data_IF_279362947794
#
_entry.id   IF_279362947794
#
_cell.length_a   1.000
_cell.length_b   1.000
_cell.length_c   1.000
_cell.angle_alpha   90.00
_cell.angle_beta   90.00
_cell.angle_gamma   90.00
#
_symmetry.space_group_name_H-M   'P 1'
#
loop_
_entity.id
_entity.type
_entity.pdbx_description
1 polymer ?
#
# COMPACT_ATOMS: atom_id res chain seq x y z
N UNK A 1 -21.26 -1.68 21.06
CA UNK A 1 -21.20 -2.14 19.72
C UNK A 1 -21.02 -3.68 19.68
N UNK A 2 -20.07 -4.32 20.55
CA UNK A 2 -19.62 -5.45 20.58
C UNK A 2 -20.67 -6.08 21.38
N UNK A 3 -21.27 -6.09 22.60
CA UNK A 3 -22.35 -6.90 22.63
C UNK A 3 -23.41 -7.38 21.93
N UNK A 4 -24.14 -5.46 21.08
CA UNK A 4 -25.22 -6.15 20.92
C UNK A 4 -24.81 -7.15 19.12
N UNK A 5 -23.44 -6.99 18.84
CA UNK A 5 -23.41 -8.29 17.66
C UNK A 5 -23.35 -9.21 18.09
N UNK A 6 -22.86 -9.76 19.10
CA UNK A 6 -23.10 -11.37 20.12
C UNK A 6 -24.71 -11.91 19.98
N UNK A 7 -25.57 -11.09 20.55
CA UNK A 7 -26.88 -11.46 20.28
C UNK A 7 -27.42 -11.74 19.26
N UNK A 8 -27.39 -10.84 18.21
CA UNK A 8 -27.42 -10.88 16.60
C UNK A 8 -27.11 -12.20 16.44
N UNK A 9 -25.71 -12.66 16.56
CA UNK A 9 -25.00 -14.41 16.24
C UNK A 9 -26.02 -15.67 16.96
N UNK A 10 -25.62 -15.14 18.16
CA UNK A 10 -26.78 -15.91 19.42
C UNK A 10 -28.08 -16.42 18.53
N UNK A 11 -28.90 -15.72 18.10
CA UNK A 11 -29.92 -15.56 17.65
C UNK A 11 -30.53 -16.54 16.63
N UNK A 12 -29.36 -16.13 15.77
CA UNK A 12 -28.91 -16.75 14.12
C UNK A 12 -28.71 -18.44 14.34
N UNK A 13 -27.60 -18.38 15.35
CA UNK A 13 -27.29 -19.65 15.64
C UNK A 13 -28.38 -20.89 15.55
N UNK A 14 -29.17 -20.25 16.68
CA UNK A 14 -30.71 -20.98 16.91
C UNK A 14 -31.73 -20.96 16.12
N UNK A 15 -32.03 -19.75 14.79
CA UNK A 15 -32.29 -20.25 13.62
C UNK A 15 -31.94 -20.63 13.18
N UNK A 16 -30.89 -21.40 12.72
CA UNK A 16 -29.93 -21.75 11.93
C UNK A 16 -30.08 -23.61 11.90
N UNK A 17 -30.78 -23.96 13.21
CA UNK A 17 -30.88 -25.57 13.67
C UNK A 17 -29.62 -25.41 14.38
N UNK A 18 -28.80 -24.62 14.80
CA UNK A 18 -27.70 -25.56 15.61
C UNK A 18 -28.03 -25.42 16.83
N UNK A 19 -27.79 -26.66 17.69
CA UNK A 19 -27.97 -26.96 19.33
C UNK A 19 -26.63 -26.58 20.08
N UNK A 20 -26.52 -25.72 21.06
CA UNK A 20 -25.36 -24.84 21.23
C UNK A 20 -25.45 -25.75 22.97
N UNK A 21 -24.58 -26.64 23.47
CA UNK A 21 -24.31 -27.22 24.41
C UNK A 21 -24.07 -26.23 25.67
N UNK A 22 -25.07 -25.70 26.03
CA UNK A 22 -25.11 -24.93 27.91
C UNK A 22 -26.28 -23.51 27.27
N UNK A 23 -26.46 -23.12 28.34
CA UNK A 23 -27.09 -21.81 28.47
C UNK A 23 -25.95 -20.61 28.41
N UNK A 24 -25.70 -20.40 27.07
CA UNK A 24 -24.90 -19.47 27.32
C UNK A 24 -25.50 -17.93 26.37
N UNK A 25 -25.39 -17.00 27.26
CA UNK A 25 -25.59 -15.45 26.69
C UNK A 25 -24.95 -15.03 25.71
N UNK A 26 -23.80 -15.34 25.55
CA UNK A 26 -22.54 -14.55 24.92
C UNK A 26 -21.70 -15.87 24.34
N UNK A 27 -21.41 -15.42 22.41
CA UNK A 27 -20.21 -15.98 22.01
C UNK A 27 -18.71 -15.97 22.97
N UNK A 28 -18.38 -15.08 23.89
CA UNK A 28 -17.38 -14.93 25.08
C UNK A 28 -17.14 -16.34 26.27
N UNK A 29 -18.55 -16.82 26.25
CA UNK A 29 -18.73 -18.08 27.28
C UNK A 29 -18.87 -19.35 26.46
N UNK A 30 -18.20 -19.25 25.74
CA UNK A 30 -18.35 -20.66 25.05
C UNK A 30 -16.81 -21.61 25.37
N UNK A 31 -17.30 -22.58 25.96
CA UNK A 31 -16.46 -23.81 26.59
C UNK A 31 -15.97 -24.43 25.04
N UNK A 32 -14.43 -24.72 25.46
CA UNK A 32 -13.56 -25.46 24.09
C UNK A 32 -14.74 -26.54 23.46
N UNK A 33 -15.30 -27.53 24.32
CA UNK A 33 -16.23 -28.10 23.60
C UNK A 33 -17.39 -27.71 22.80
N UNK A 34 -17.93 -26.89 23.36
CA UNK A 34 -19.22 -25.89 23.41
C UNK A 34 -19.14 -25.03 21.27
N UNK A 35 -17.79 -24.72 21.53
CA UNK A 35 -17.39 -24.21 20.06
C UNK A 35 -16.59 -24.56 18.86
N UNK A 36 -16.12 -26.24 19.53
CA UNK A 36 -16.44 -27.34 18.52
C UNK A 36 -17.31 -27.99 17.72
N UNK A 37 -18.05 -27.92 18.65
CA UNK A 37 -19.62 -29.11 18.50
C UNK A 37 -20.16 -28.03 17.58
N UNK A 38 -20.65 -26.90 17.61
CA UNK A 38 -20.87 -25.33 17.06
C UNK A 38 -20.28 -25.65 15.87
N UNK A 39 -19.20 -25.80 15.65
CA UNK A 39 -18.31 -25.81 14.53
C UNK A 39 -18.58 -26.87 13.47
N UNK A 40 -18.98 -27.98 14.32
CA UNK A 40 -18.79 -29.05 13.81
C UNK A 40 -20.19 -29.17 12.77
N UNK A 41 -21.31 -29.07 13.79
CA UNK A 41 -22.87 -28.36 13.56
C UNK A 41 -23.05 -27.68 12.21
N UNK A 42 -21.99 -26.55 11.86
CA UNK A 42 -22.49 -25.71 11.01
C UNK A 42 -21.61 -26.38 9.85
N UNK A 43 -20.74 -26.95 10.03
CA UNK A 43 -19.48 -27.72 8.87
C UNK A 43 -20.53 -28.52 8.21
N UNK A 44 -21.31 -29.27 9.19
CA UNK A 44 -22.12 -30.49 8.61
C UNK A 44 -23.64 -29.47 7.70
N UNK A 45 -24.10 -28.76 8.32
CA UNK A 45 -24.84 -28.11 7.39
C UNK A 45 -23.91 -27.41 5.85
N UNK A 46 -23.14 -27.05 5.79
CA UNK A 46 -22.16 -26.61 4.49
C UNK A 46 -21.58 -27.30 4.21
N UNK A 47 -21.38 -28.34 4.48
CA UNK A 47 -20.74 -29.73 3.52
C UNK A 47 -21.32 -31.53 4.14
N UNK A 48 -22.27 -32.03 3.78
CA UNK A 48 -22.57 -33.28 4.60
C UNK A 48 -21.99 -34.01 3.69
N UNK A 49 -20.92 -34.31 2.94
CA UNK A 49 -20.12 -34.80 2.25
C UNK A 49 -18.47 -35.34 3.19
N UNK A 50 -18.66 -34.03 4.18
CA UNK A 50 -16.97 -33.85 4.53
C UNK A 50 -17.08 -34.70 6.20
N UNK A 51 -18.30 -35.17 7.03
CA UNK A 51 -18.44 -35.52 8.24
C UNK A 51 -19.48 -36.95 8.35
N UNK A 52 -19.52 -37.99 7.38
CA UNK A 52 -19.57 -39.20 7.72
C UNK A 52 -18.73 -40.09 8.40
N UNK A 53 -18.95 -39.44 10.33
CA UNK A 53 -18.70 -40.96 11.11
C UNK A 53 -18.87 -40.17 11.91
N UNK A 54 -19.37 -40.67 13.42
CA UNK A 54 -19.83 -40.55 14.28
C UNK A 54 -19.12 -40.43 15.47
N UNK A 55 -18.63 -38.76 15.70
CA UNK A 55 -16.99 -38.55 15.98
C UNK A 55 -17.49 -38.00 17.55
N UNK A 56 -16.47 -37.92 18.81
CA UNK A 56 -16.24 -37.34 20.02
C UNK A 56 -15.35 -36.34 19.29
N UNK A 57 -16.08 -35.29 19.80
CA UNK A 57 -16.16 -33.86 19.39
C UNK A 57 -14.08 -33.42 19.93
N UNK A 58 -13.63 -34.31 20.93
CA UNK A 58 -12.12 -33.83 21.14
C UNK A 58 -11.46 -34.45 19.82
N UNK A 59 -11.67 -35.32 19.51
CA UNK A 59 -10.61 -36.07 18.75
C UNK A 59 -10.26 -35.80 17.55
N UNK A 60 -11.12 -34.58 16.58
CA UNK A 60 -11.47 -34.33 15.51
C UNK A 60 -11.17 -32.57 15.38
N UNK A 61 -10.93 -32.27 16.11
CA UNK A 61 -10.34 -30.65 16.21
C UNK A 61 -9.82 -30.03 15.28
N UNK A 62 -8.48 -30.98 14.73
CA UNK A 62 -7.74 -30.65 13.75
C UNK A 62 -8.42 -30.68 12.33
N UNK A 63 -8.99 -31.81 12.17
CA UNK A 63 -9.89 -32.13 11.36
C UNK A 63 -11.09 -31.07 11.03
N UNK A 64 -11.80 -30.44 11.76
CA UNK A 64 -12.69 -29.29 11.97
C UNK A 64 -11.73 -28.29 11.48
N UNK A 65 -10.20 -27.66 11.82
CA UNK A 65 -9.86 -26.92 11.44
C UNK A 65 -9.22 -26.67 10.14
N UNK A 66 -8.96 -27.85 9.30
CA UNK A 66 -8.24 -27.95 8.10
C UNK A 66 -10.12 -27.67 7.17
N UNK A 67 -10.85 -28.40 7.98
CA UNK A 67 -12.42 -27.91 6.82
C UNK A 67 -12.41 -26.49 6.87
N UNK A 68 -12.60 -26.10 8.18
CA UNK A 68 -12.77 -24.48 7.92
C UNK A 68 -12.00 -23.67 6.87
N UNK A 69 -10.69 -24.13 7.02
CA UNK A 69 -9.41 -23.96 6.41
C UNK A 69 -9.77 -24.00 5.03
N UNK A 70 -10.32 -24.93 4.43
CA UNK A 70 -10.47 -25.62 2.85
C UNK A 70 -12.11 -24.13 2.48
N UNK A 71 -12.43 -23.60 3.36
CA UNK A 71 -14.24 -22.87 3.02
C UNK A 71 -13.05 -21.75 2.38
N UNK A 72 -11.80 -21.24 3.07
CA UNK A 72 -11.94 -20.23 2.31
C UNK A 72 -11.22 -19.14 3.74
N UNK A 73 -11.52 -19.53 5.32
CA UNK A 73 -11.30 -19.00 6.16
C UNK A 73 -9.99 -18.12 6.28
N UNK A 74 -9.67 -16.75 6.19
CA UNK A 74 -8.46 -16.11 6.30
C UNK A 74 -7.68 -15.96 7.20
N UNK A 75 -8.35 -16.42 8.48
CA UNK A 75 -7.35 -16.06 9.62
C UNK A 75 -6.68 -17.52 10.17
N UNK A 76 -5.96 -17.15 10.89
CA UNK A 76 -4.97 -18.41 11.30
C UNK A 76 -5.97 -19.19 12.12
N UNK A 77 -6.37 -20.67 11.46
CA UNK A 77 -7.23 -21.21 12.69
C UNK A 77 -6.22 -22.61 12.58
N UNK A 78 -5.87 -23.35 13.34
CA UNK A 78 -5.30 -24.06 14.47
C UNK A 78 -6.07 -24.30 15.90
N UNK A 79 -5.37 -25.88 15.67
CA UNK A 79 -5.97 -26.79 16.75
C UNK A 79 -6.40 -26.45 18.69
N UNK A 80 -5.27 -25.38 18.53
CA UNK A 80 -5.03 -24.33 19.29
C UNK A 80 -5.96 -23.64 19.87
N UNK A 81 -6.69 -22.75 18.62
CA UNK A 81 -7.57 -21.92 19.13
C UNK A 81 -8.89 -22.74 19.75
N UNK A 82 -8.76 -23.67 19.47
CA UNK A 82 -10.05 -24.17 19.88
C UNK A 82 -10.17 -24.82 21.42
N UNK A 83 -9.01 -25.12 21.56
CA UNK A 83 -7.97 -25.20 23.24
C UNK A 83 -8.40 -24.17 24.07
N UNK A 84 -8.02 -23.06 23.28
CA UNK A 84 -7.91 -22.22 24.42
C UNK A 84 -9.06 -20.97 23.33
N UNK A 85 -10.22 -20.86 23.29
CA UNK A 85 -10.67 -20.28 22.76
C UNK A 85 -10.81 -18.77 22.93
N UNK A 86 -10.67 -17.51 22.33
CA UNK A 86 -10.80 -15.97 22.24
C UNK A 86 -11.40 -15.75 22.24
N UNK A 87 -12.60 -14.84 22.61
CA UNK A 87 -13.70 -14.26 22.32
C UNK A 87 -13.74 -13.54 20.65
N UNK A 88 -12.89 -12.47 20.36
CA UNK A 88 -12.61 -12.55 18.95
C UNK A 88 -11.88 -13.83 18.22
N UNK A 89 -11.32 -14.65 18.04
CA UNK A 89 -11.44 -15.63 17.43
C UNK A 89 -12.40 -17.03 16.82
N UNK A 90 -12.85 -16.70 18.30
CA UNK A 90 -14.54 -17.44 18.48
C UNK A 90 -15.60 -16.38 17.54
N UNK A 91 -15.82 -15.44 17.86
CA UNK A 91 -16.77 -14.57 17.05
C UNK A 91 -16.59 -14.72 15.54
N UNK A 92 -15.38 -14.40 15.03
CA UNK A 92 -14.85 -14.11 13.54
C UNK A 92 -15.08 -15.43 12.70
N UNK A 93 -14.60 -16.57 13.56
CA UNK A 93 -14.78 -18.25 13.19
C UNK A 93 -16.34 -18.19 12.98
N UNK A 94 -16.82 -17.82 14.04
CA UNK A 94 -18.56 -18.61 13.58
C UNK A 94 -19.70 -17.75 12.70
N UNK A 95 -18.92 -16.18 12.84
CA UNK A 95 -19.75 -15.32 11.59
C UNK A 95 -19.40 -15.40 10.31
N UNK A 96 -17.85 -16.23 10.08
CA UNK A 96 -17.90 -16.34 8.59
C UNK A 96 -18.39 -18.05 8.69
N UNK A 97 -18.54 -18.99 9.18
CA UNK A 97 -19.10 -19.94 9.00
C UNK A 97 -20.58 -19.63 8.89
N UNK A 98 -20.97 -19.19 9.29
CA UNK A 98 -22.38 -18.43 9.03
C UNK A 98 -22.85 -17.54 7.91
N UNK A 99 -22.27 -16.58 7.37
CA UNK A 99 -22.13 -15.97 6.43
C UNK A 99 -22.04 -17.12 5.02
N UNK A 100 -20.80 -18.14 5.30
CA UNK A 100 -20.97 -19.36 4.55
C UNK A 100 -22.14 -20.08 4.12
N UNK A 101 -22.75 -19.99 5.57
CA UNK A 101 -24.36 -20.97 5.67
C UNK A 101 -25.10 -20.43 4.98
N UNK A 102 -24.84 -19.12 5.46
CA UNK A 102 -26.18 -18.19 4.69
C UNK A 102 -26.18 -17.57 3.26
N UNK A 103 -24.77 -17.42 2.37
CA UNK A 103 -24.67 -18.07 0.55
C UNK A 103 -24.68 -19.05 0.47
N UNK A 104 -25.03 -20.46 1.21
CA UNK A 104 -24.88 -21.64 0.37
C UNK A 104 -26.74 -21.81 0.77
N UNK A 105 -27.79 -21.11 1.49
CA UNK A 105 -28.81 -20.99 1.58
C UNK A 105 -29.50 -19.96 0.35
N UNK A 106 -28.50 -18.68 -0.60
CA UNK A 106 -29.31 -18.58 -1.15
C UNK A 106 -28.82 -19.10 -2.51
N UNK A 107 -27.75 -19.75 -2.32
CA UNK A 107 -28.22 -20.44 -3.65
C UNK A 107 -27.32 -19.63 -4.88
N UNK A 108 -26.23 -18.30 -4.55
CA UNK A 108 -25.71 -17.53 -5.59
C UNK A 108 -24.43 -18.41 -6.46
N UNK A 109 -24.62 -19.03 -7.57
CA UNK A 109 -23.59 -19.33 -8.23
C UNK A 109 -22.43 -18.68 -8.55
N UNK A 110 -21.16 -18.82 -8.37
CA UNK A 110 -19.91 -17.83 -8.80
C UNK A 110 -19.27 -18.29 -9.37
N UNK A 111 -18.69 -17.91 -10.80
CA UNK A 111 -18.04 -18.79 -11.78
C UNK A 111 -17.17 -17.51 -12.52
N UNK A 112 -15.86 -17.36 -12.78
CA UNK A 112 -14.89 -16.27 -12.35
C UNK A 112 -14.49 -15.07 -13.58
N UNK A 113 -14.33 -14.03 -13.53
CA UNK A 113 -13.87 -12.91 -14.33
C UNK A 113 -14.19 -11.62 -14.07
N UNK A 114 -12.74 -11.00 -13.45
CA UNK A 114 -12.30 -9.79 -13.92
C UNK A 114 -13.35 -8.69 -13.41
N UNK A 115 -12.60 -7.18 -13.15
CA UNK A 115 -12.69 -6.06 -12.79
C UNK A 115 -13.91 -5.38 -12.61
N UNK A 116 -13.76 -4.70 -11.67
CA UNK A 116 -14.37 -3.06 -11.55
C UNK A 116 -15.39 -2.89 -10.47
N UNK A 117 -15.13 -2.46 -9.41
CA UNK A 117 -15.83 -1.03 -8.71
C UNK A 117 -17.17 -1.19 -8.40
N UNK A 118 -18.03 -0.91 -7.00
CA UNK A 118 -18.85 -0.04 -6.53
C UNK A 118 -20.19 -0.34 -6.73
N UNK A 119 -21.20 -0.84 -5.87
CA UNK A 119 -21.23 -0.26 -4.61
C UNK A 119 -22.22 -0.92 -3.62
N UNK A 120 -22.46 -0.32 -2.27
CA UNK A 120 -23.56 -0.85 -1.44
C UNK A 120 -23.75 0.60 -0.87
N UNK A 121 -24.40 1.14 -0.30
CA UNK A 121 -25.00 2.50 0.18
C UNK A 121 -24.95 2.43 2.10
N UNK A 122 -24.20 3.51 2.37
CA UNK A 122 -24.58 4.45 3.12
C UNK A 122 -24.66 5.74 3.05
N UNK A 123 -26.16 6.15 3.43
CA UNK A 123 -27.04 7.06 4.16
C UNK A 123 -26.26 8.30 4.97
N UNK A 124 -26.06 9.53 4.38
CA UNK A 124 -25.49 10.67 4.63
C UNK A 124 -26.20 10.91 6.08
N UNK A 125 -24.80 11.38 6.78
CA UNK A 125 -25.23 12.50 7.70
C UNK A 125 -23.72 13.61 7.85
N UNK A 126 -24.38 14.67 7.25
CA UNK A 126 -22.95 15.45 7.30
C UNK A 126 -22.99 16.13 8.98
N UNK A 127 -21.41 16.00 9.19
CA UNK A 127 -20.97 16.86 9.72
C UNK A 127 -19.48 17.13 9.50
N UNK A 128 -19.31 18.64 8.98
CA UNK A 128 -17.84 19.12 8.18
C UNK A 128 -17.17 19.42 9.70
N UNK A 129 -15.93 18.35 9.82
CA UNK A 129 -14.54 18.89 10.52
C UNK A 129 -13.68 18.70 9.88
N UNK A 130 -13.32 20.24 9.75
CA UNK A 130 -11.96 21.29 9.15
C UNK A 130 -11.11 20.70 10.56
N UNK A 131 -9.67 20.12 10.32
CA UNK A 131 -8.72 19.90 10.92
C UNK A 131 -7.44 19.86 10.28
N UNK A 132 -6.72 20.74 10.05
CA UNK A 132 -5.02 20.81 9.91
C UNK A 132 -4.71 20.36 11.12
N UNK A 133 -3.73 18.96 10.85
CA UNK A 133 -2.53 18.51 12.06
C UNK A 133 -1.60 18.66 11.20
N UNK A 134 -0.61 19.38 11.73
CA UNK A 134 0.83 19.44 11.67
C UNK A 134 1.48 18.23 11.73
N UNK A 135 2.22 17.76 10.58
CA UNK A 135 2.94 16.62 10.91
C UNK A 135 4.60 17.06 11.57
N UNK A 136 4.57 16.87 12.48
CA UNK A 136 5.86 16.95 13.29
C UNK A 136 6.68 16.05 12.43
N UNK A 137 7.83 16.62 11.64
CA UNK A 137 8.94 15.47 11.22
C UNK A 137 9.49 15.33 12.62
N UNK A 138 9.99 14.55 13.08
CA UNK A 138 11.10 13.68 13.35
C UNK A 138 12.24 13.87 12.27
N UNK A 139 13.04 14.38 12.40
CA UNK A 139 14.80 14.13 11.60
C UNK A 139 14.97 13.14 12.29
N UNK A 140 15.23 11.99 11.19
CA UNK A 140 16.21 10.67 11.37
C UNK A 140 17.32 11.25 10.56
N UNK A 141 18.48 11.43 11.19
CA UNK A 141 19.95 11.63 10.36
C UNK A 141 20.44 10.57 9.40
N UNK A 142 20.35 10.15 8.99
CA UNK A 142 21.06 8.67 7.87
C UNK A 142 22.04 9.83 7.17
N UNK A 143 23.28 10.32 7.33
CA UNK A 143 23.98 10.95 6.52
C UNK A 143 24.81 9.59 5.24
N UNK A 144 24.00 10.38 4.35
CA UNK A 144 24.80 9.71 3.08
C UNK A 144 25.81 10.42 2.34
N UNK A 145 27.10 10.65 2.64
CA UNK A 145 28.70 11.40 2.25
C UNK A 145 28.73 11.51 0.79
N UNK A 146 28.10 10.45 0.26
CA UNK A 146 28.11 10.66 -1.61
C UNK A 146 27.05 11.92 -1.97
N UNK A 147 26.07 11.60 -1.48
CA UNK A 147 24.96 12.99 -2.28
C UNK A 147 25.20 14.37 -1.27
N UNK A 148 25.86 14.72 -0.37
CA UNK A 148 26.76 15.90 -0.02
C UNK A 148 27.69 16.34 -1.15
N UNK A 149 28.85 15.22 -1.68
CA UNK A 149 29.57 15.84 -2.39
C UNK A 149 29.24 16.05 -4.11
N UNK A 150 28.29 15.85 -4.20
CA UNK A 150 27.69 16.14 -5.35
C UNK A 150 27.13 17.70 -5.41
N UNK A 151 26.17 18.07 -4.21
CA UNK A 151 25.76 19.60 -3.59
C UNK A 151 26.73 20.44 -4.05
N UNK A 152 28.11 20.03 -2.89
CA UNK A 152 29.07 20.85 -3.15
C UNK A 152 29.44 21.23 -4.67
N UNK A 153 29.16 19.91 -5.14
CA UNK A 153 30.25 20.52 -6.87
C UNK A 153 29.01 21.19 -7.60
N UNK A 154 27.83 21.22 -7.16
CA UNK A 154 26.85 22.01 -8.01
C UNK A 154 26.91 23.53 -7.37
N UNK A 155 27.07 23.57 -6.16
CA UNK A 155 27.63 25.06 -5.51
C UNK A 155 28.67 25.70 -5.93
N UNK A 156 29.52 24.86 -6.13
CA UNK A 156 30.58 25.64 -6.73
C UNK A 156 30.49 25.81 -8.51
N UNK A 157 30.12 25.25 -8.95
CA UNK A 157 29.63 25.41 -10.27
C UNK A 157 28.77 26.76 -10.83
N UNK A 158 27.61 26.90 -9.61
CA UNK A 158 26.79 27.96 -9.46
C UNK A 158 27.43 29.61 -9.01
N UNK A 159 28.70 29.52 -8.10
CA UNK A 159 29.72 30.27 -7.43
C UNK A 159 29.97 31.18 -8.97
N UNK A 160 30.95 29.69 -9.45
CA UNK A 160 31.50 30.77 -10.77
C UNK A 160 30.79 31.34 -12.14
N UNK A 161 29.58 31.11 -11.96
CA UNK A 161 28.77 31.48 -12.99
C UNK A 161 28.11 33.43 -12.17
N UNK A 162 28.49 34.00 -11.04
CA UNK A 162 27.78 34.74 -10.70
C UNK A 162 28.93 36.10 -10.76
N UNK A 163 28.33 37.06 -12.00
CA UNK A 163 29.00 37.85 -12.35
C UNK A 163 28.89 39.02 -11.15
N UNK A 164 29.98 38.96 -10.64
CA UNK A 164 30.00 40.41 -9.96
C UNK A 164 30.00 42.10 -10.78
N UNK A 165 28.63 42.88 -10.33
CA UNK A 165 29.06 44.14 -10.81
C UNK A 165 29.99 44.94 -9.40
N UNK A 166 31.28 45.29 -10.41
CA UNK A 166 31.80 45.92 -10.14
C UNK A 166 31.12 48.09 -10.12
N UNK A 167 30.95 47.88 -8.51
CA UNK A 167 30.58 49.36 -8.17
C UNK A 167 32.08 49.69 -6.96
N UNK A 168 32.77 49.81 -7.16
CA UNK A 168 33.61 50.34 -6.02
C UNK A 168 33.33 51.53 -5.77
N UNK A 169 32.84 51.92 -3.64
CA UNK A 169 32.76 53.00 -3.17
C UNK A 169 34.14 53.96 -2.35
N UNK A 170 34.63 55.24 -3.67
CA UNK A 170 34.93 56.03 -3.21
C UNK A 170 34.51 57.30 -1.93
N UNK A 171 35.06 56.80 -0.98
CA UNK A 171 35.09 57.99 0.05
C UNK A 171 34.48 59.68 -0.27
N UNK A 172 33.50 60.25 0.51
CA UNK A 172 33.43 61.35 1.00
C UNK A 172 34.83 61.96 1.96
N UNK A 173 35.18 62.70 1.54
CA UNK A 173 35.56 63.82 2.99
C UNK A 173 35.53 65.17 1.95
N UNK A 174 34.58 65.80 3.80
CA UNK A 174 34.27 67.14 3.35
C UNK A 174 35.30 67.94 3.05
N UNK A 175 35.09 68.84 2.10
CA UNK A 175 35.57 70.24 2.21
C UNK A 175 34.91 71.45 1.55
N UNK A 176 35.11 72.53 2.20
CA UNK A 176 33.97 73.95 1.97
C UNK A 176 34.60 74.72 1.36
N UNK A 177 33.31 75.66 -0.11
CA UNK A 177 33.40 76.88 -0.03
C UNK A 177 33.84 77.46 -1.21
N UNK A 178 33.34 77.79 -1.71
CA UNK A 178 33.55 79.63 -2.48
C UNK A 178 33.68 79.57 -4.19
N UNK A 179 33.23 80.16 -4.75
CA UNK A 179 33.66 81.07 -6.08
C UNK A 179 33.04 80.57 -7.16
N UNK A 180 31.89 81.98 -7.63
CA UNK A 180 31.45 81.93 -8.87
C UNK A 180 32.53 82.61 -10.12
N UNK A 181 32.22 81.75 -11.51
CA UNK A 181 33.09 82.37 -12.50
C UNK A 181 32.39 81.34 -14.35
N UNK A 182 31.21 81.84 -14.58
CA UNK A 182 30.98 81.82 -15.61
C UNK A 182 32.27 82.72 -16.83
N UNK A 183 32.64 82.10 -17.90
CA UNK A 183 32.30 82.82 -19.10
C UNK A 183 31.74 81.69 -20.00
N UNK A 184 30.48 82.69 -20.70
CA UNK A 184 29.98 82.70 -22.51
C UNK A 184 31.09 82.06 -23.73
N UNK A 185 31.35 81.69 -24.69
CA UNK A 185 29.81 81.71 -25.65
C UNK A 185 30.87 80.81 -26.83
N UNK A 186 30.08 81.03 -28.27
CA UNK A 186 29.04 81.52 -28.81
C UNK A 186 27.75 80.58 -29.40
N UNK A 187 26.62 80.70 -29.43
CA UNK A 187 25.64 81.48 -30.48
C UNK A 187 24.70 80.93 -31.74
N UNK A 188 23.56 80.25 -31.83
CA UNK A 188 22.87 80.48 -32.56
C UNK A 188 21.35 80.43 -32.52
N UNK A 189 20.20 81.15 -32.60
CA UNK A 189 19.93 82.37 -33.17
C UNK A 189 18.99 82.17 -34.02
N UNK A 190 17.64 82.43 -33.16
CA UNK A 190 16.20 82.94 -33.98
C UNK A 190 15.63 83.72 -33.07
N UNK A 191 15.28 84.75 -33.11
CA UNK A 191 14.35 85.74 -32.45
C UNK A 191 12.91 85.13 -32.76
N UNK A 192 11.75 84.89 -32.07
CA UNK A 192 10.41 85.52 -32.01
C UNK A 192 10.13 86.02 -30.71
N UNK A 193 9.32 87.33 -30.89
CA UNK A 193 8.93 88.31 -29.98
C UNK A 193 7.29 87.89 -29.64
N UNK A 194 7.21 87.50 -28.55
CA UNK A 194 5.82 87.98 -27.91
C UNK A 194 5.42 88.25 -26.32
N UNK A 195 5.02 89.43 -26.91
CA UNK A 195 5.04 90.65 -25.24
C UNK A 195 4.09 89.84 -24.87
N UNK A 196 3.97 89.52 -23.32
CA UNK A 196 3.20 88.81 -22.35
C UNK A 196 2.83 90.09 -21.77
N UNK A 197 1.25 90.12 -21.27
CA UNK A 197 0.52 91.09 -20.79
C UNK A 197 0.25 90.46 -19.21
N UNK A 198 0.27 91.29 -18.36
CA UNK A 198 0.50 90.95 -16.47
C UNK A 198 -0.53 90.22 -16.56
N UNK A 199 -1.86 90.05 -16.53
CA UNK A 199 -3.81 89.49 -16.53
C UNK A 199 -3.53 87.96 -16.69
N UNK A 200 -2.30 87.51 -17.02
CA UNK A 200 -2.64 85.70 -17.40
C UNK A 200 -2.20 85.03 -16.11
N UNK A 201 -0.72 85.67 -15.34
CA UNK A 201 -0.08 84.95 -14.26
C UNK A 201 -0.89 84.90 -12.62
N UNK A 202 -2.02 86.28 -12.80
CA UNK A 202 -2.86 86.31 -11.67
C UNK A 202 -3.99 84.74 -11.63
N UNK A 203 -4.47 84.38 -13.24
CA UNK A 203 -5.44 83.40 -12.92
C UNK A 203 -4.82 81.74 -13.22
N UNK A 204 -3.32 81.71 -13.64
CA UNK A 204 -3.21 80.51 -13.09
C UNK A 204 -2.57 80.22 -11.45
N UNK A 205 -1.60 81.05 -10.85
CA UNK A 205 -1.87 81.27 -9.45
C UNK A 205 -3.26 80.99 -8.19
N UNK A 206 -3.83 81.34 -9.00
CA UNK A 206 -5.61 81.02 -8.55
C UNK A 206 -5.48 79.54 -8.84
N UNK A 207 -5.82 79.34 -9.64
CA UNK A 207 -5.95 77.86 -10.26
C UNK A 207 -5.13 76.85 -9.91
N UNK A 208 -3.46 77.24 -9.63
CA UNK A 208 -2.93 76.31 -8.86
C UNK A 208 -3.47 75.91 -7.60
N UNK A 209 -3.65 77.27 -6.98
CA UNK A 209 -4.13 77.41 -5.44
C UNK A 209 -5.50 76.78 -5.39
N UNK A 210 -6.41 76.35 -6.46
CA UNK A 210 -7.30 76.03 -6.12
C UNK A 210 -7.15 74.39 -6.36
N UNK A 211 -6.05 74.10 -7.35
CA UNK A 211 -5.87 72.60 -7.29
C UNK A 211 -5.08 72.16 -5.80
N UNK A 212 -4.10 72.85 -5.23
CA UNK A 212 -3.39 72.57 -3.93
C UNK A 212 -4.49 72.44 -3.24
N UNK A 213 -5.37 73.15 -3.24
CA UNK A 213 -6.64 72.98 -1.98
C UNK A 213 -7.43 72.36 -2.29
N UNK A 214 -7.49 71.61 -3.13
CA UNK A 214 -8.61 70.38 -3.33
C UNK A 214 -7.86 69.10 -3.32
N UNK A 215 -6.35 68.97 -3.51
CA UNK A 215 -5.32 67.72 -3.05
C UNK A 215 -5.04 67.50 -1.62
N UNK A 216 -4.99 69.13 -1.06
CA UNK A 216 -5.07 69.22 0.81
C UNK A 216 -6.07 68.18 0.95
N UNK A 217 -7.15 69.03 0.91
CA UNK A 217 -8.86 68.24 0.91
C UNK A 217 -8.91 66.93 0.78
N UNK A 218 -8.25 65.74 -0.30
CA UNK A 218 -8.20 64.48 -0.44
C UNK A 218 -7.08 63.63 0.53
N UNK A 219 -6.11 64.42 0.83
CA UNK A 219 -4.88 64.09 2.00
C UNK A 219 -5.76 64.37 3.13
N UNK A 220 -6.59 65.53 3.50
CA UNK A 220 -6.85 64.95 4.81
C UNK A 220 -8.32 64.26 5.17
N UNK A 221 -9.05 63.99 3.66
CA UNK A 221 -9.53 63.06 3.78
C UNK A 221 -9.21 61.52 3.86
N UNK A 222 -8.33 61.43 3.15
CA UNK A 222 -7.66 60.04 3.59
C UNK A 222 -6.80 59.46 4.72
N UNK A 223 -6.45 60.69 5.34
CA UNK A 223 -5.57 60.72 6.39
C UNK A 223 -6.60 60.53 7.91
N UNK A 224 -8.07 61.00 7.20
CA UNK A 224 -9.15 60.92 7.90
C UNK A 224 -10.07 59.17 7.98
N UNK A 225 -9.80 58.68 6.66
CA UNK A 225 -10.20 57.16 6.16
C UNK A 225 -8.89 56.25 7.23
N UNK A 226 -7.52 56.65 6.85
CA UNK A 226 -6.40 55.99 7.58
C UNK A 226 -6.52 55.93 9.21
N UNK A 227 -6.97 56.85 9.62
CA UNK A 227 -7.51 57.00 10.96
C UNK A 227 -8.69 56.37 11.49
N UNK A 228 -9.41 56.21 10.59
CA UNK A 228 -10.78 55.08 10.99
C UNK A 228 -10.76 53.97 10.90
N UNK A 229 -9.86 53.37 9.88
CA UNK A 229 -9.18 52.05 9.78
C UNK A 229 -8.48 51.58 11.17
N UNK A 230 -7.37 52.57 11.35
CA UNK A 230 -6.31 52.45 12.57
C UNK A 230 -7.38 51.89 13.63
N UNK A 231 -8.30 53.01 13.92
CA UNK A 231 -8.99 52.96 15.33
C UNK A 231 -9.57 51.54 15.04
N UNK A 232 -10.30 50.85 13.88
CA UNK A 232 -11.21 49.66 14.05
C UNK A 232 -9.78 48.52 14.05
N UNK A 233 -8.94 48.49 13.53
CA UNK A 233 -8.05 47.62 13.83
C UNK A 233 -7.33 47.65 15.54
N UNK A 234 -7.52 48.97 16.22
CA UNK A 234 -7.03 49.02 17.31
C UNK A 234 -8.33 48.07 18.40
N UNK A 235 -9.68 48.31 17.77
CA UNK A 235 -11.05 47.53 18.07
C UNK A 235 -10.94 46.65 18.01
N UNK A 236 -10.92 45.59 17.05
CA UNK A 236 -10.03 44.48 16.57
C UNK A 236 -9.08 43.51 17.24
N UNK A 237 -7.59 44.52 17.90
CA UNK A 237 -6.81 43.89 18.66
C UNK A 237 -7.35 43.76 19.93
N UNK A 238 -8.14 44.73 20.68
CA UNK A 238 -8.27 44.92 22.21
C UNK A 238 -9.62 43.58 21.95
N UNK A 239 -10.43 43.40 21.00
CA UNK A 239 -11.90 42.21 20.84
C UNK A 239 -10.70 40.55 20.81
N UNK A 240 -9.81 41.00 20.23
CA UNK A 240 -9.01 39.92 20.74
C UNK A 240 -8.33 39.03 21.25
N UNK A 241 -7.98 40.30 22.33
CA UNK A 241 -6.86 40.06 23.32
C UNK A 241 -8.48 39.96 24.53
N UNK A 242 -9.62 40.66 24.24
CA UNK A 242 -10.81 40.04 25.50
C UNK A 242 -11.02 38.31 24.70
N UNK A 243 -10.80 37.99 23.36
CA UNK A 243 -11.17 36.92 23.37
C UNK A 243 -10.31 35.70 23.55
N UNK A 244 -9.05 35.87 23.86
CA UNK A 244 -8.46 35.01 24.31
C UNK A 244 -9.03 34.56 26.01
N UNK A 245 -9.41 35.42 26.43
CA UNK A 245 -9.48 35.30 28.02
C UNK A 245 -10.46 34.52 28.57
N UNK A 246 -11.74 34.34 27.36
CA UNK A 246 -12.68 33.59 27.80
C UNK A 246 -12.90 32.27 27.03
N UNK A 247 -12.95 30.86 27.69
CA UNK A 247 -12.91 29.59 27.65
C UNK A 247 -13.99 29.59 26.99
N UNK A 248 -14.78 29.25 25.83
CA UNK A 248 -15.95 28.73 25.05
C UNK A 248 -15.22 28.16 23.91
N UNK A 249 -16.11 27.38 23.46
CA UNK A 249 -15.10 25.66 22.41
C UNK A 249 -15.39 26.41 20.82
N UNK A 250 -14.17 26.31 20.85
CA UNK A 250 -13.48 26.43 19.16
C UNK A 250 -14.25 26.49 17.88
N UNK A 251 -15.17 25.37 18.04
CA UNK A 251 -15.72 25.08 16.75
C UNK A 251 -16.51 25.90 16.22
N UNK A 252 -17.23 26.67 16.50
CA UNK A 252 -18.57 27.73 16.25
C UNK A 252 -17.49 29.31 15.62
N UNK A 253 -16.24 29.71 16.41
CA UNK A 253 -15.42 30.86 15.66
C UNK A 253 -14.72 30.29 14.24
N UNK A 254 -14.24 28.73 14.63
CA UNK A 254 -13.67 28.41 13.24
C UNK A 254 -14.82 28.20 12.50
N UNK A 255 -15.67 27.61 12.55
CA UNK A 255 -16.81 28.08 11.53
C UNK A 255 -17.02 29.11 10.90
N UNK A 256 -17.09 30.26 11.46
CA UNK A 256 -17.44 31.40 11.43
C UNK A 256 -16.04 32.06 10.64
N UNK A 257 -14.86 31.35 10.74
CA UNK A 257 -14.00 31.85 10.49
C UNK A 257 -13.90 31.43 8.95
N UNK A 258 -13.93 30.21 8.79
CA UNK A 258 -14.29 29.42 7.44
C UNK A 258 -15.40 30.05 6.31
N UNK A 259 -16.21 30.15 6.70
CA UNK A 259 -17.32 30.92 6.56
C UNK A 259 -16.75 32.47 5.56
N UNK A 260 -15.98 33.19 6.37
CA UNK A 260 -15.43 34.53 6.14
C UNK A 260 -14.38 33.98 4.88
N UNK A 261 -13.52 32.91 5.12
CA UNK A 261 -12.46 32.91 3.98
C UNK A 261 -13.43 32.31 2.94
N UNK A 262 -14.23 31.90 2.78
CA UNK A 262 -14.93 31.30 1.78
C UNK A 262 -15.59 31.90 0.77
N UNK A 263 -15.68 33.36 1.75
CA UNK A 263 -16.54 34.42 1.40
C UNK A 263 -15.29 35.80 0.20
N UNK A 264 -14.30 35.34 1.16
CA UNK A 264 -12.72 35.90 0.62
C UNK A 264 -12.50 35.76 -0.65
N UNK A 265 -12.51 34.09 -0.27
CA UNK A 265 -12.17 33.17 -1.55
C UNK A 265 -12.82 33.62 -2.89
N UNK A 266 -14.39 33.69 -2.38
CA UNK A 266 -15.03 34.14 -3.64
C UNK A 266 -15.30 35.47 -4.35
N UNK A 267 -14.69 36.57 -3.47
CA UNK A 267 -14.30 37.65 -3.41
C UNK A 267 -13.13 37.66 -4.69
N UNK A 268 -12.06 37.03 -4.09
CA UNK A 268 -10.44 37.04 -5.01
C UNK A 268 -11.19 36.32 -6.30
N UNK A 269 -11.94 35.47 -6.30
CA UNK A 269 -12.42 34.55 -7.39
C UNK A 269 -12.85 35.60 -8.68
N UNK A 270 -14.09 36.63 -8.36
CA UNK A 270 -14.60 37.44 -8.84
C UNK A 270 -13.66 38.87 -9.05
N UNK A 271 -12.58 39.14 -8.21
CA UNK A 271 -11.61 40.63 -8.40
C UNK A 271 -10.91 39.94 -9.68
N UNK A 272 -10.35 38.67 -9.97
CA UNK A 272 -9.40 37.98 -10.67
C UNK A 272 -10.56 37.86 -12.16
N UNK A 273 -11.93 37.23 -11.91
CA UNK A 273 -12.60 37.14 -13.38
C UNK A 273 -12.82 38.74 -13.80
N UNK A 274 -12.95 40.05 -13.31
CA UNK A 274 -13.31 41.44 -13.01
C UNK A 274 -11.69 41.83 -14.05
N UNK A 275 -10.51 41.36 -13.21
CA UNK A 275 -9.14 41.62 -13.41
C UNK A 275 -8.97 41.05 -14.89
N UNK A 276 -9.15 39.67 -15.16
CA UNK A 276 -8.99 39.39 -16.27
C UNK A 276 -10.05 39.47 -17.49
N UNK A 277 -11.16 40.27 -17.31
CA UNK A 277 -12.54 40.92 -18.27
C UNK A 277 -11.26 41.87 -18.64
N UNK A 278 -10.98 43.10 -17.80
CA UNK A 278 -10.32 44.35 -18.44
C UNK A 278 -8.72 43.91 -19.09
N UNK A 279 -8.46 42.81 -18.41
CA UNK A 279 -6.84 42.65 -18.84
C UNK A 279 -7.16 41.90 -20.56
N UNK A 280 -8.30 41.35 -20.82
CA UNK A 280 -8.99 40.89 -22.12
C UNK A 280 -9.03 41.96 -23.09
N UNK A 281 -9.86 42.82 -22.52
CA UNK A 281 -10.61 43.72 -23.08
C UNK A 281 -9.33 44.98 -23.42
N UNK A 282 -8.09 45.12 -22.39
CA UNK A 282 -6.84 45.98 -23.16
C UNK A 282 -6.26 45.23 -23.77
N UNK A 283 -5.97 44.04 -23.56
CA UNK A 283 -5.59 43.22 -24.83
C UNK A 283 -5.55 42.81 -26.25
N UNK A 284 -7.51 42.85 -26.06
CA UNK A 284 -7.86 43.31 -27.71
C UNK A 284 -7.87 44.43 -28.43
N UNK A 285 -7.91 45.65 -27.23
CA UNK A 285 -7.36 46.93 -27.43
C UNK A 285 -5.84 47.22 -28.38
N UNK A 286 -4.79 46.71 -27.56
CA UNK A 286 -3.93 46.42 -28.09
C UNK A 286 -4.00 45.92 -29.14
N UNK A 287 -4.40 44.92 -29.09
CA UNK A 287 -4.38 43.97 -30.69
C UNK A 287 -4.94 44.80 -31.67
N UNK A 288 -6.10 45.53 -31.34
CA UNK A 288 -6.39 46.56 -32.71
C UNK A 288 -5.46 47.88 -32.60
N UNK A 289 -5.03 48.40 -32.04
CA UNK A 289 -3.93 49.35 -32.18
C UNK A 289 -2.87 49.54 -32.56
N UNK A 290 -2.24 47.67 -32.29
CA UNK A 290 -1.14 47.18 -33.48
C UNK A 290 -1.39 47.09 -34.50
N UNK A 291 -2.54 46.04 -35.09
CA UNK A 291 -2.98 46.11 -36.41
C UNK A 291 -3.03 47.07 -36.78
N UNK A 292 -3.63 48.30 -36.21
CA UNK A 292 -3.77 49.65 -37.20
C UNK A 292 -2.45 49.86 -37.40
N UNK A 293 -1.38 49.95 -36.66
CA UNK A 293 0.24 50.56 -36.52
C UNK A 293 1.25 49.61 -37.90
N UNK A 294 0.47 48.25 -37.38
CA UNK A 294 0.89 46.60 -38.47
C UNK A 294 0.59 47.10 -40.00
N UNK A 295 -0.55 47.89 -40.23
CA UNK A 295 -0.22 48.09 -41.65
C UNK A 295 0.66 48.55 -42.38
N UNK A 296 1.65 49.60 -41.23
CA UNK A 296 2.69 50.47 -41.90
C UNK A 296 4.47 49.29 -41.70
N UNK A 297 4.73 48.21 -41.02
CA UNK A 297 5.52 47.36 -40.76
C UNK A 297 5.58 46.32 -40.48
N UNK A 298 6.50 45.29 -42.11
CA UNK A 298 6.10 44.40 -42.29
C UNK A 298 7.53 43.40 -41.22
N UNK A 299 7.89 43.68 -40.70
CA UNK A 299 9.14 43.15 -39.76
C UNK A 299 7.73 43.03 -38.46
N UNK A 300 7.58 44.10 -37.51
CA UNK A 300 6.26 43.42 -36.23
C UNK A 300 5.57 42.53 -36.65
N UNK A 301 5.16 42.14 -38.35
CA UNK A 301 3.96 41.05 -38.27
C UNK A 301 4.56 39.93 -37.95
N UNK A 302 5.50 39.67 -38.32
CA UNK A 302 6.43 38.49 -38.26
C UNK A 302 7.02 37.94 -36.93
N UNK A 303 7.13 39.25 -35.95
CA UNK A 303 8.02 39.17 -34.58
C UNK A 303 6.41 38.67 -34.05
N UNK A 304 5.28 39.25 -34.48
CA UNK A 304 3.95 39.20 -33.92
C UNK A 304 3.57 37.36 -34.31
N UNK A 305 3.69 36.88 -35.22
CA UNK A 305 3.83 35.67 -35.41
C UNK A 305 4.76 34.99 -34.90
N UNK A 306 5.68 35.04 -34.53
CA UNK A 306 6.68 34.43 -33.50
C UNK A 306 6.49 34.37 -32.43
N UNK A 307 6.04 35.43 -31.75
CA UNK A 307 5.17 35.19 -30.31
C UNK A 307 4.21 34.25 -30.26
N UNK A 308 2.97 34.49 -31.18
CA UNK A 308 2.25 33.70 -31.00
C UNK A 308 2.19 32.20 -31.20
N UNK A 309 3.31 31.49 -32.21
CA UNK A 309 4.06 30.18 -32.16
C UNK A 309 4.32 29.86 -30.81
N UNK A 310 5.42 31.07 -29.71
CA UNK A 310 5.96 31.11 -28.55
C UNK A 310 4.74 30.26 -27.79
N UNK A 311 3.94 31.20 -27.86
CA UNK A 311 2.69 31.26 -26.45
C UNK A 311 2.25 30.05 -26.76
N UNK A 312 1.66 29.60 -28.22
CA UNK A 312 1.34 27.93 -28.57
C UNK A 312 2.08 26.81 -27.92
N UNK A 313 3.10 26.90 -28.19
CA UNK A 313 4.42 26.12 -27.48
C UNK A 313 4.35 25.86 -26.22
N UNK A 314 4.14 26.90 -25.54
CA UNK A 314 4.01 27.17 -24.23
C UNK A 314 3.12 27.00 -23.41
N UNK A 315 1.82 27.22 -23.88
CA UNK A 315 0.42 25.95 -23.58
C UNK A 315 0.27 24.85 -23.63
N UNK A 316 1.19 24.10 -24.69
CA UNK A 316 1.31 23.02 -24.82
C UNK A 316 2.32 21.91 -23.51
N UNK A 317 3.72 23.13 -23.33
CA UNK A 317 4.36 22.69 -22.67
C UNK A 317 3.83 22.72 -21.21
N UNK A 318 2.92 23.39 -20.94
CA UNK A 318 2.42 23.52 -19.49
C UNK A 318 1.46 22.73 -19.64
N UNK A 319 0.22 22.25 -20.65
CA UNK A 319 -0.28 21.28 -20.41
C UNK A 319 0.52 19.77 -19.98
N UNK A 320 1.41 19.42 -20.84
CA UNK A 320 2.60 17.78 -20.74
C UNK A 320 2.89 18.40 -19.70
N UNK A 321 3.60 19.50 -18.89
CA UNK A 321 4.03 19.55 -17.53
C UNK A 321 3.36 19.18 -16.21
N UNK A 322 1.79 19.88 -16.65
CA UNK A 322 0.91 19.32 -15.85
C UNK A 322 0.23 17.54 -15.84
N UNK A 323 0.23 17.07 -17.01
CA UNK A 323 0.28 15.70 -16.85
C UNK A 323 1.26 14.92 -16.41
N UNK A 324 2.80 14.90 -16.36
CA UNK A 324 3.52 14.58 -15.70
C UNK A 324 3.20 15.11 -14.11
N UNK A 325 3.11 15.71 -13.64
CA UNK A 325 2.33 16.29 -12.44
C UNK A 325 1.53 14.91 -11.73
N UNK A 326 0.64 15.06 -12.38
CA UNK A 326 -0.87 14.22 -12.01
C UNK A 326 0.24 12.72 -12.45
N UNK A 327 0.57 12.05 -13.23
CA UNK A 327 1.40 10.94 -13.26
C UNK A 327 2.53 10.78 -11.94
N UNK A 328 2.72 11.81 -11.83
CA UNK A 328 4.07 11.77 -10.10
C UNK A 328 3.12 11.40 -9.26
N UNK A 329 1.75 12.58 -9.03
CA UNK A 329 0.99 12.19 -7.74
C UNK A 329 0.37 10.83 -7.76
N UNK A 330 0.14 9.85 -8.78
CA UNK A 330 -0.35 8.88 -9.04
C UNK A 330 1.09 7.85 -8.99
N UNK A 331 1.84 7.91 -8.99
CA UNK A 331 3.15 6.53 -8.98
C UNK A 331 3.32 6.70 -7.58
N UNK A 332 3.26 8.42 -6.87
CA UNK A 332 3.05 8.45 -5.28
C UNK A 332 2.26 8.07 -4.46
N UNK A 333 0.87 7.69 -5.03
CA UNK A 333 -0.48 7.63 -4.08
C UNK A 333 -0.13 5.83 -4.07
N UNK A 334 0.63 5.19 -5.65
CA UNK A 334 0.82 4.03 -5.70
C UNK A 334 1.56 3.81 -4.91
N UNK A 335 3.41 3.72 -4.67
CA UNK A 335 4.41 3.83 -3.63
C UNK A 335 3.63 3.81 -2.33
N UNK A 336 2.63 4.84 -2.19
CA UNK A 336 2.38 4.73 -0.59
C UNK A 336 1.13 3.76 -0.14
N UNK A 337 0.25 2.87 -1.39
CA UNK A 337 -0.21 2.24 -1.43
C UNK A 337 0.37 0.60 -1.17
N UNK A 338 1.50 0.13 -1.74
CA UNK A 338 2.43 -0.57 -1.51
C UNK A 338 2.85 -0.91 0.06
N UNK A 339 2.12 -2.63 0.28
CA UNK A 339 2.53 -2.77 1.72
C UNK A 339 4.41 -2.48 1.74
N UNK A 340 4.62 -1.73 2.74
CA UNK A 340 5.64 -1.66 2.96
C UNK A 340 6.49 -3.22 3.45
N UNK A 341 7.68 -3.21 2.47
CA UNK A 341 8.16 -4.43 2.76
C UNK A 341 8.75 -4.59 3.69
N UNK A 342 9.27 -6.31 4.38
CA UNK A 342 9.97 -6.47 5.24
C UNK A 342 11.40 -5.50 5.06
N UNK A 343 12.03 -5.36 6.40
CA UNK A 343 12.82 -4.27 5.89
C UNK A 343 14.50 -4.98 5.56
N UNK A 344 15.56 -4.07 4.57
CA UNK A 344 16.17 -5.64 4.12
C UNK A 344 17.09 -6.19 5.84
N UNK A 345 17.00 -5.63 6.63
CA UNK A 345 17.89 -6.25 7.68
C UNK A 345 16.88 -7.59 7.91
N UNK A 346 15.52 -7.58 8.12
CA UNK A 346 14.61 -8.65 8.45
C UNK A 346 14.94 -10.09 7.29
N UNK A 347 14.90 -9.63 5.65
CA UNK A 347 15.23 -10.58 5.07
C UNK A 347 16.52 -11.39 5.18
N UNK A 348 18.07 -10.43 5.75
CA UNK A 348 19.09 -10.75 5.94
C UNK A 348 19.11 -12.02 6.82
N UNK A 349 18.37 -11.20 8.00
CA UNK A 349 18.17 -12.63 9.21
C UNK A 349 17.61 -13.91 8.92
N UNK A 350 16.63 -13.88 8.48
CA UNK A 350 16.17 -14.92 7.66
C UNK A 350 16.74 -15.48 6.73
N UNK A 351 17.24 -14.81 5.94
CA UNK A 351 18.30 -16.07 4.91
C UNK A 351 19.38 -16.38 6.30
N UNK A 352 20.23 -15.63 6.92
CA UNK A 352 20.86 -15.95 7.67
C UNK A 352 20.74 -17.97 8.33
N UNK A 353 19.37 -17.41 9.09
CA UNK A 353 18.21 -18.55 9.79
C UNK A 353 18.89 -19.57 9.15
N UNK A 354 17.94 -19.18 7.98
CA UNK A 354 17.71 -20.41 7.07
C UNK A 354 19.17 -21.21 6.80
N UNK A 355 20.15 -20.21 6.08
CA UNK A 355 21.63 -21.08 5.95
C UNK A 355 22.17 -21.64 7.42
N UNK A 356 21.84 -20.99 8.13
CA UNK A 356 22.17 -22.12 9.60
C UNK A 356 21.57 -23.31 10.15
N UNK A 357 20.28 -23.24 9.52
CA UNK A 357 19.27 -24.66 9.65
C UNK A 357 19.59 -25.65 8.67
N UNK A 358 19.61 -25.24 7.30
CA UNK A 358 20.49 -26.02 6.46
C UNK A 358 21.95 -26.58 6.95
N UNK A 359 22.85 -25.58 7.62
CA UNK A 359 23.52 -26.39 7.49
C UNK A 359 23.80 -27.63 9.01
N UNK A 360 22.62 -27.61 10.22
CA UNK A 360 22.11 -28.24 10.91
C UNK A 360 21.55 -29.17 10.36
N UNK A 361 20.61 -29.14 9.32
CA UNK A 361 20.08 -30.62 8.76
C UNK A 361 20.91 -31.51 7.73
N UNK A 362 21.88 -30.78 7.43
CA UNK A 362 23.21 -31.67 7.04
C UNK A 362 24.12 -32.05 7.64
N UNK A 363 24.25 -31.47 8.82
CA UNK A 363 24.97 -32.85 9.35
C UNK A 363 24.14 -33.83 10.53
N UNK A 364 22.68 -33.46 10.57
CA UNK A 364 21.75 -34.28 11.04
C UNK A 364 21.71 -35.66 9.84
N UNK A 365 21.43 -35.32 8.69
CA UNK A 365 21.10 -36.09 7.83
C UNK A 365 22.54 -37.18 8.21
N UNK A 366 23.59 -36.75 8.15
CA UNK A 366 24.91 -37.59 7.74
C UNK A 366 25.08 -38.27 9.23
N UNK A 367 24.35 -38.01 10.58
CA UNK A 367 24.42 -38.55 11.44
C UNK A 367 23.19 -40.01 10.95
N UNK A 368 22.25 -39.12 11.22
CA UNK A 368 20.89 -40.36 10.93
C UNK A 368 21.06 -41.55 9.66
N UNK A 369 21.84 -41.26 8.91
CA UNK A 369 22.60 -41.81 7.62
C UNK A 369 23.26 -42.95 7.92
N UNK A 370 24.57 -42.50 9.20
CA UNK A 370 25.25 -43.32 9.48
C UNK A 370 25.07 -44.89 11.01
N UNK A 371 23.88 -43.98 11.40
CA UNK A 371 22.97 -44.95 12.30
C UNK A 371 21.88 -46.01 11.60
N UNK A 372 21.80 -45.02 10.53
CA UNK A 372 20.95 -46.04 9.77
C UNK A 372 21.94 -47.67 9.06
N UNK A 373 22.84 -47.23 8.49
CA UNK A 373 23.73 -48.16 8.14
C UNK A 373 24.29 -49.10 9.22
N UNK A 374 24.92 -48.21 10.53
CA UNK A 374 24.96 -49.58 11.64
C UNK A 374 23.78 -50.31 11.82
N UNK A 375 22.84 -49.85 11.96
CA UNK A 375 21.84 -51.04 12.27
C UNK A 375 21.23 -51.51 11.54
N UNK A 376 21.41 -51.38 9.86
CA UNK A 376 21.59 -52.55 8.85
C UNK A 376 22.34 -53.91 9.31
N UNK A 377 23.77 -53.30 9.50
CA UNK A 377 24.62 -54.11 9.60
C UNK A 377 24.23 -54.92 11.14
N UNK A 378 24.04 -54.67 11.69
CA UNK A 378 23.12 -55.18 13.29
C UNK A 378 22.50 -56.05 12.95
N UNK A 379 21.28 -55.71 12.37
CA UNK A 379 20.44 -56.57 11.50
C UNK A 379 21.31 -57.73 10.74
N UNK A 380 21.83 -57.58 9.99
CA UNK A 380 22.88 -58.64 8.83
C UNK A 380 23.47 -59.86 10.19
N UNK A 381 24.13 -58.96 11.06
CA UNK A 381 25.02 -59.76 12.32
C UNK A 381 23.60 -60.68 12.95
N UNK A 382 23.02 -60.57 13.12
CA UNK A 382 21.84 -60.91 14.10
C UNK A 382 20.99 -62.01 13.03
N UNK A 383 20.62 -61.62 11.92
CA UNK A 383 20.11 -62.76 11.07
C UNK A 383 20.97 -63.88 10.62
N UNK A 384 22.45 -63.33 10.12
CA UNK A 384 23.63 -64.55 10.54
C UNK A 384 23.72 -65.48 11.18
N UNK A 385 23.70 -64.88 12.55
CA UNK A 385 23.98 -65.10 13.70
C UNK A 385 22.41 -66.47 14.18
N UNK A 386 21.40 -66.07 13.92
CA UNK A 386 20.52 -66.73 13.75
C UNK A 386 20.29 -67.78 13.08
N UNK A 387 20.85 -67.93 11.72
CA UNK A 387 20.91 -68.44 10.45
C UNK A 387 21.70 -70.00 10.99
N UNK A 388 22.85 -69.37 11.54
CA UNK A 388 24.19 -70.63 11.78
C UNK A 388 23.88 -71.04 13.33
N UNK A 389 22.97 -70.48 14.43
CA UNK A 389 22.54 -71.27 15.65
C UNK A 389 21.09 -71.99 15.13
N UNK A 390 20.57 -72.04 14.60
CA UNK A 390 19.25 -72.81 13.71
C UNK A 390 19.49 -73.89 12.85
N UNK A 391 20.79 -73.78 12.37
CA UNK A 391 21.63 -75.19 11.75
C UNK A 391 21.92 -75.37 12.43
N UNK A 392 22.40 -75.37 13.72
CA UNK A 392 22.72 -75.97 14.57
C UNK A 392 21.86 -76.75 15.78
N UNK A 393 20.87 -76.41 16.00
CA UNK A 393 19.54 -77.03 16.59
C UNK A 393 19.14 -77.81 15.57
N UNK A 394 18.62 -77.51 14.41
CA UNK A 394 18.45 -78.38 13.27
C UNK A 394 19.38 -79.88 12.82
N UNK A 395 20.36 -80.04 13.25
CA UNK A 395 21.48 -81.04 13.23
C UNK A 395 21.33 -81.73 14.60
N UNK A 396 21.21 -81.08 15.48
CA UNK A 396 21.07 -81.95 16.83
C UNK A 396 19.82 -82.32 17.09
N UNK A 397 18.52 -81.82 17.04
CA UNK A 397 17.01 -82.57 16.64
C UNK A 397 17.27 -83.54 15.40
N UNK A 398 17.87 -83.71 14.49
CA UNK A 398 17.61 -84.82 13.14
C UNK A 398 18.56 -85.34 13.84
N UNK A 399 19.53 -85.37 14.49
CA UNK A 399 20.05 -86.94 15.78
C UNK A 399 19.14 -87.76 16.73
N UNK A 400 18.55 -86.71 17.49
CA UNK A 400 17.82 -87.39 18.19
C UNK A 400 16.87 -87.98 18.23
N UNK A 401 16.21 -87.55 16.55
CA UNK A 401 15.23 -88.08 15.79
C UNK A 401 15.26 -89.75 15.21
N UNK A 402 16.72 -90.20 15.35
CA UNK A 402 17.18 -91.08 15.12
C UNK A 402 16.93 -92.41 16.39
N UNK A 403 17.39 -91.68 17.30
CA UNK A 403 16.88 -92.35 18.98
C UNK A 403 15.10 -92.60 19.68
N UNK A 404 14.36 -91.59 19.42
CA UNK A 404 13.06 -91.71 20.15
C UNK A 404 12.02 -91.67 18.66
N UNK A 405 11.16 -92.44 18.13
CA UNK A 405 10.27 -91.84 17.22
C UNK A 405 9.27 -90.46 17.42
N UNK A 406 8.52 -90.27 19.20
CA UNK A 406 8.05 -89.26 19.30
C UNK A 406 8.43 -87.93 18.84
N UNK A 407 9.79 -88.17 19.09
CA UNK A 407 10.42 -86.86 18.66
C UNK A 407 9.89 -86.43 17.39
N UNK A 408 10.06 -87.31 16.48
CA UNK A 408 9.21 -86.88 14.95
C UNK A 408 7.95 -85.86 15.07
N UNK A 409 7.29 -86.22 15.70
CA UNK A 409 5.54 -85.37 15.56
C UNK A 409 6.28 -83.93 16.56
N UNK A 410 6.57 -84.01 17.01
CA UNK A 410 7.16 -82.79 17.94
C UNK A 410 8.06 -81.63 16.78
N UNK A 411 9.10 -82.50 16.18
CA UNK A 411 9.81 -81.72 14.98
C UNK A 411 8.72 -81.25 13.43
N UNK A 412 8.28 -81.92 13.30
CA UNK A 412 7.40 -81.86 12.17
C UNK A 412 6.28 -80.43 12.80
N UNK A 413 5.87 -80.04 14.16
CA UNK A 413 5.22 -78.89 14.53
C UNK A 413 6.33 -77.87 14.84
N UNK A 414 7.44 -78.07 14.84
CA UNK A 414 8.83 -77.19 14.66
C UNK A 414 8.56 -76.42 13.52
N UNK A 415 8.91 -77.47 12.65
CA UNK A 415 9.43 -77.04 11.17
C UNK A 415 7.94 -76.40 10.47
N UNK A 416 6.99 -76.95 10.84
CA UNK A 416 5.63 -76.29 10.57
C UNK A 416 5.45 -74.39 11.15
N UNK A 417 5.67 -74.53 12.55
CA UNK A 417 5.95 -73.07 13.30
C UNK A 417 7.23 -72.05 12.29
N UNK A 418 8.09 -72.69 12.23
CA UNK A 418 9.70 -72.39 11.85
C UNK A 418 8.88 -71.44 9.99
N UNK A 419 8.30 -72.18 9.06
CA UNK A 419 7.47 -72.19 7.89
C UNK A 419 6.15 -71.31 8.20
N UNK A 420 5.55 -71.08 9.06
CA UNK A 420 4.41 -70.32 9.19
C UNK A 420 5.31 -68.66 9.42
N UNK A 421 6.26 -68.56 10.06
CA UNK A 421 6.72 -67.47 10.95
C UNK A 421 7.94 -66.81 9.56
N UNK A 422 8.57 -67.67 8.75
CA UNK A 422 9.01 -67.24 7.24
C UNK A 422 8.29 -66.27 6.64
N UNK A 423 7.01 -66.90 6.34
CA UNK A 423 5.64 -66.54 5.38
C UNK A 423 5.21 -65.21 6.13
N UNK A 424 5.22 -65.46 7.56
CA UNK A 424 4.26 -63.82 8.16
C UNK A 424 5.87 -62.92 7.70
N UNK A 425 6.69 -63.31 8.22
CA UNK A 425 7.83 -62.22 8.22
C UNK A 425 8.02 -61.89 6.49
N UNK A 426 8.16 -62.69 5.73
CA UNK A 426 7.59 -62.31 4.08
C UNK A 426 6.99 -60.96 3.46
N UNK A 427 5.29 -61.34 4.20
CA UNK A 427 4.30 -60.74 4.02
C UNK A 427 4.73 -59.41 4.84
N UNK A 428 5.49 -58.92 6.20
CA UNK A 428 5.42 -58.06 6.70
C UNK A 428 6.43 -56.79 6.11
N UNK A 429 7.54 -57.55 5.40
CA UNK A 429 8.36 -56.66 4.60
C UNK A 429 8.04 -56.78 3.03
N UNK A 430 7.05 -57.42 2.84
CA UNK A 430 6.17 -56.75 1.40
C UNK A 430 5.16 -55.69 1.52
N UNK A 431 4.36 -55.50 2.37
CA UNK A 431 3.39 -55.04 2.83
C UNK A 431 4.28 -53.48 3.08
N UNK A 432 5.35 -53.97 4.16
CA UNK A 432 6.23 -52.50 4.09
C UNK A 432 6.70 -51.50 3.08
N UNK A 433 7.34 -52.47 2.11
CA UNK A 433 7.69 -52.11 0.88
C UNK A 433 6.31 -51.85 0.25
N UNK A 434 5.28 -51.96 -0.11
CA UNK A 434 3.63 -51.38 -0.57
C UNK A 434 3.66 -50.30 0.15
N UNK A 435 3.47 -49.80 1.56
CA UNK A 435 3.23 -49.08 2.03
C UNK A 435 4.29 -47.58 1.72
N UNK A 436 5.80 -47.81 1.42
CA UNK A 436 6.66 -47.33 1.24
C UNK A 436 6.44 -46.40 -0.25
N UNK A 437 5.80 -47.51 -0.78
CA UNK A 437 5.37 -47.04 -2.78
C UNK A 437 4.04 -46.36 -3.24
N UNK A 438 3.43 -46.36 -1.77
CA UNK A 438 2.18 -45.94 -1.91
C UNK A 438 2.17 -44.55 -1.29
N UNK A 439 2.77 -44.45 -0.26
CA UNK A 439 3.01 -43.18 0.13
C UNK A 439 4.06 -41.96 -1.07
N UNK A 440 4.85 -42.53 -1.67
CA UNK A 440 5.67 -42.17 -3.04
C UNK A 440 4.79 -41.51 -3.77
N UNK A 441 3.46 -42.15 -4.13
CA UNK A 441 3.02 -41.82 -5.19
C UNK A 441 1.53 -41.07 -4.61
N UNK A 442 1.45 -41.28 -3.18
CA UNK A 442 0.53 -39.94 -2.77
C UNK A 442 1.11 -38.47 -2.84
N UNK A 443 2.60 -38.51 -2.47
CA UNK A 443 3.31 -37.48 -3.20
C UNK A 443 3.35 -37.20 -4.03
N UNK A 444 3.78 -37.68 -5.16
CA UNK A 444 3.84 -37.43 -6.51
C UNK A 444 1.84 -37.00 -6.65
N UNK A 445 1.03 -37.30 -6.54
CA UNK A 445 -0.26 -37.36 -6.61
C UNK A 445 -0.61 -35.53 -6.12
N UNK A 446 0.02 -35.50 -4.95
CA UNK A 446 -0.12 -34.13 -4.33
C UNK A 446 0.57 -33.20 -4.86
N UNK A 447 1.63 -33.35 -5.52
CA UNK A 447 2.74 -32.56 -6.56
C UNK A 447 2.21 -32.17 -7.84
N UNK A 448 1.31 -33.02 -8.17
CA UNK A 448 0.91 -32.96 -9.88
C UNK A 448 -0.36 -31.97 -9.21
N UNK A 449 -1.21 -32.29 -8.59
CA UNK A 449 -2.51 -31.40 -8.05
C UNK A 449 -2.06 -30.08 -7.73
N UNK A 450 -0.96 -29.94 -7.11
CA UNK A 450 -0.72 -28.43 -6.78
C UNK A 450 0.19 -28.02 -8.01
N UNK A 451 0.34 -28.18 -8.85
CA UNK A 451 1.36 -27.72 -9.90
C UNK A 451 -0.08 -26.99 -10.62
N UNK A 452 -1.32 -26.95 -10.62
CA UNK A 452 -2.78 -26.81 -11.09
C UNK A 452 -2.26 -26.47 -12.28
N UNK A 453 -1.53 -27.27 -13.45
CA UNK A 453 -1.60 -27.37 -14.68
C UNK A 453 -2.87 -28.20 -15.17
N UNK A 454 -4.12 -27.80 -15.84
CA UNK A 454 -4.80 -28.87 -16.29
C UNK A 454 -3.70 -29.75 -17.63
N UNK A 455 -4.55 -30.84 -16.88
CA UNK A 455 -3.77 -32.34 -17.86
C UNK A 455 -4.39 -31.10 -19.44
N UNK A 456 -5.55 -30.91 -19.73
CA UNK A 456 -5.85 -30.13 -20.74
C UNK A 456 -4.57 -29.31 -21.41
N UNK A 457 -4.09 -28.76 -21.11
CA UNK A 457 -3.65 -27.07 -21.17
C UNK A 457 -2.20 -28.37 -22.08
N UNK A 458 -1.57 -29.12 -20.77
CA UNK A 458 -0.31 -29.97 -21.18
C UNK A 458 -0.78 -31.38 -22.52
N UNK A 459 -2.00 -31.09 -22.60
CA UNK A 459 -2.26 -32.47 -23.68
C UNK A 459 -2.48 -31.28 -24.83
N UNK A 460 -3.49 -30.21 -24.77
CA UNK A 460 -2.90 -29.33 -26.27
C UNK A 460 -1.87 -29.01 -26.76
N UNK A 461 -0.89 -28.63 -25.58
CA UNK A 461 0.43 -28.30 -25.72
C UNK A 461 1.43 -29.53 -26.90
N UNK A 462 0.93 -30.65 -26.05
CA UNK A 462 1.70 -31.96 -27.03
C UNK A 462 1.24 -32.14 -27.91
N UNK A 463 -0.22 -31.82 -28.37
CA UNK A 463 -1.02 -32.07 -29.75
C UNK A 463 -0.45 -31.33 -30.46
N UNK A 464 -0.10 -30.17 -30.48
CA UNK A 464 0.33 -29.33 -31.19
C UNK A 464 1.37 -29.35 -31.89
N UNK A 465 2.68 -29.99 -30.73
CA UNK A 465 3.76 -30.06 -31.18
C UNK A 465 3.62 -31.42 -31.98
N UNK A 466 3.29 -32.31 -31.51
CA UNK A 466 2.78 -33.59 -32.90
C UNK A 466 2.45 -33.08 -34.09
N UNK A 467 1.31 -32.17 -34.30
CA UNK A 467 0.83 -31.47 -35.16
C UNK A 467 1.76 -30.91 -36.05
N UNK A 468 2.65 -30.33 -35.29
CA UNK A 468 3.96 -29.42 -35.70
C UNK A 468 4.76 -29.93 -36.36
N UNK A 469 5.53 -31.10 -35.95
CA UNK A 469 6.37 -32.32 -36.11
C UNK A 469 5.74 -33.11 -37.17
N UNK A 470 4.39 -33.77 -37.59
CA UNK A 470 3.95 -34.38 -38.74
C UNK A 470 4.21 -33.47 -40.34
N UNK A 471 3.67 -32.23 -39.67
CA UNK A 471 3.47 -31.15 -40.64
C UNK A 471 5.57 -30.88 -40.90
N UNK A 472 6.29 -30.75 -40.66
CA UNK A 472 7.45 -30.93 -40.37
C UNK A 472 8.57 -32.19 -41.31
N UNK A 473 7.52 -33.15 -41.02
CA UNK A 473 8.01 -34.53 -41.68
C UNK A 473 7.30 -34.36 -43.02
N UNK A 474 6.21 -33.91 -43.13
CA UNK A 474 5.71 -33.59 -44.66
C UNK A 474 6.58 -32.51 -45.31
N UNK A 475 7.39 -31.94 -44.76
CA UNK A 475 8.18 -30.82 -45.81
C UNK A 475 9.30 -31.76 -45.40
N UNK A 476 9.93 -32.44 -45.26
CA UNK A 476 11.08 -33.10 -45.38
C UNK A 476 10.83 -34.10 -46.52
N UNK A 477 10.00 -34.96 -46.73
CA UNK A 477 9.44 -35.55 -47.70
C UNK A 477 9.21 -34.60 -49.05
#
# INVERSE_FOLDING_TARGET
MEEECGDILMSTLIESGVSIPGDFSSVSQFTSEALASICAQLLNLIDPSAASEMIRVVDSLPDIAHSVKNLGYMGDISYHKFLHPSQDDSFRLVSFLLERLSEKKQGIKTSPAADDIACRPKVENFRDISDHRMVKLKEEEDNDETFDMHIHKVEAVLKDLTMTPDISPSHAENASADGSTLPNQPSSGYEEHSSIDPSETTNETVELQNQHNLLLGELESGSSELRSLDCQLELLTMAAETLLDEKQPGGLYLQQLNQQLVLKRCNIMDLKKQWDDVRLTLEAKKLCLLDQLHVEEPEAKEKFHKLKKIEFDLQSLSSETQKREEERCNLYSELERQPKAASRKSYIHGIKEITKNSRKLDSDIQRISGETRELQLESNSIQERLHRSYAVVDEMVTRELKKDPSIRQVYKLVTSIHGIFGQISEKILMTDRLRREAVDYEKKLGSIASRGSSLEKLQADLDAIRQENQSLEKQLK
#
